data_IF_379194689868
#
_entry.id   IF_379194689868
#
_cell.length_a   1.000
_cell.length_b   1.000
_cell.length_c   1.000
_cell.angle_alpha   90.00
_cell.angle_beta   90.00
_cell.angle_gamma   90.00
#
_symmetry.space_group_name_H-M   'P 1'
#
loop_
_entity.id
_entity.type
_entity.pdbx_description
1 polymer ?
#
# COMPACT_ATOMS: atom_id res chain seq x y z
N UNK A 1 -23.07 5.46 -8.77
CA UNK A 1 -22.61 5.20 -7.41
C UNK A 1 -20.87 5.26 -7.48
N UNK A 2 -19.93 5.05 -8.81
CA UNK A 2 -18.85 5.14 -8.07
C UNK A 2 -18.28 6.38 -8.55
N UNK A 3 -18.96 7.53 -8.65
CA UNK A 3 -18.85 9.03 -8.67
C UNK A 3 -18.19 9.03 -7.12
N UNK A 4 -19.24 8.82 -5.97
CA UNK A 4 -19.27 9.36 -4.91
C UNK A 4 -18.00 8.15 -4.23
N UNK A 5 -17.34 7.59 -4.69
CA UNK A 5 -15.75 6.93 -3.99
C UNK A 5 -14.79 8.07 -4.35
N UNK A 6 -15.26 8.72 -5.30
CA UNK A 6 -13.85 9.76 -5.72
C UNK A 6 -13.38 10.56 -4.93
N UNK A 7 -14.36 11.66 -3.94
CA UNK A 7 -14.20 12.22 -2.87
C UNK A 7 -13.34 11.80 -2.11
N UNK A 8 -13.48 10.41 -1.39
CA UNK A 8 -12.77 9.49 -0.49
C UNK A 8 -11.27 9.10 -1.13
N UNK A 9 -11.16 8.99 -1.66
CA UNK A 9 -9.55 8.66 -2.52
C UNK A 9 -8.69 9.75 -2.72
N UNK A 10 -9.99 10.99 -2.89
CA UNK A 10 -8.98 12.77 -2.84
C UNK A 10 -8.73 12.62 -1.63
N UNK A 11 -9.51 12.57 -0.64
CA UNK A 11 -9.31 12.89 0.37
C UNK A 11 -7.86 11.93 1.65
N UNK A 12 -8.12 10.43 0.71
CA UNK A 12 -7.18 9.21 1.27
C UNK A 12 -5.42 10.11 0.67
N UNK A 13 -6.11 10.38 -0.50
CA UNK A 13 -4.56 10.50 -0.96
C UNK A 13 -3.76 11.63 -0.71
N UNK A 14 -4.60 12.72 0.05
CA UNK A 14 -4.27 13.92 -0.06
C UNK A 14 -3.63 13.86 2.19
N UNK A 15 -4.53 13.16 2.53
CA UNK A 15 -4.12 12.63 3.94
C UNK A 15 -2.85 12.08 3.73
N UNK A 16 -2.07 11.24 2.52
CA UNK A 16 -0.57 10.59 2.51
C UNK A 16 0.17 11.37 2.68
N UNK A 17 -0.17 12.35 1.18
CA UNK A 17 0.89 13.60 0.91
C UNK A 17 1.01 14.02 2.15
N UNK A 18 0.09 14.97 3.15
CA UNK A 18 0.20 15.57 4.01
C UNK A 18 0.43 14.75 5.08
N UNK A 19 0.74 13.42 5.40
CA UNK A 19 1.46 12.64 6.30
C UNK A 19 2.99 12.61 5.84
N UNK A 20 3.37 12.27 4.50
CA UNK A 20 4.86 12.42 4.32
C UNK A 20 5.47 13.78 4.36
N UNK A 21 4.71 14.53 3.92
CA UNK A 21 5.28 16.12 4.48
C UNK A 21 5.41 16.27 6.00
N UNK A 22 3.99 15.76 6.73
CA UNK A 22 4.36 16.25 8.34
C UNK A 22 5.62 15.46 8.93
N UNK A 23 6.06 14.41 8.27
CA UNK A 23 7.39 13.34 8.82
C UNK A 23 8.47 14.28 8.15
N UNK A 24 8.49 14.94 7.14
CA UNK A 24 9.47 15.73 6.63
C UNK A 24 9.76 16.97 7.81
N UNK A 25 8.91 17.37 8.42
CA UNK A 25 8.27 18.49 9.05
C UNK A 25 8.97 17.97 10.73
N UNK A 26 9.22 16.55 10.40
CA UNK A 26 9.65 15.90 12.24
C UNK A 26 8.72 16.11 13.27
N UNK A 27 6.90 16.21 12.64
CA UNK A 27 5.64 15.87 13.31
C UNK A 27 5.54 14.83 13.28
N UNK A 28 6.23 13.80 13.54
CA UNK A 28 5.65 12.36 13.95
C UNK A 28 4.74 12.07 14.36
N UNK A 29 4.14 12.71 15.35
CA UNK A 29 2.41 12.18 16.03
C UNK A 29 1.83 12.75 14.67
N UNK A 30 1.50 13.68 14.59
CA UNK A 30 0.42 13.77 13.19
C UNK A 30 0.44 13.29 12.45
N UNK A 31 1.65 13.48 11.75
CA UNK A 31 1.87 12.32 10.84
C UNK A 31 1.25 11.04 10.71
N UNK A 32 1.74 10.19 11.88
CA UNK A 32 0.91 9.00 12.03
C UNK A 32 -0.54 8.88 12.04
N UNK A 33 -0.97 9.98 12.89
CA UNK A 33 -2.52 9.81 13.03
C UNK A 33 -3.36 10.15 11.95
N UNK A 34 -2.55 11.16 10.80
CA UNK A 34 -3.04 11.93 9.39
C UNK A 34 -2.96 10.45 8.51
N UNK A 35 -1.73 9.50 8.61
CA UNK A 35 -1.90 8.56 7.83
C UNK A 35 -2.59 7.24 8.37
N UNK A 36 -2.75 6.78 9.67
CA UNK A 36 -4.58 6.13 10.21
C UNK A 36 -5.66 7.12 9.64
N UNK A 37 -5.59 8.03 9.63
CA UNK A 37 -6.66 8.77 8.96
C UNK A 37 -7.29 8.32 7.72
N UNK A 38 -6.49 8.62 6.71
CA UNK A 38 -6.20 8.61 5.31
C UNK A 38 -6.52 6.58 5.28
N UNK A 39 -5.88 6.08 6.16
CA UNK A 39 -6.00 4.43 6.09
C UNK A 39 -7.47 3.86 6.51
N UNK A 40 -8.21 4.46 7.44
CA UNK A 40 -9.39 4.58 7.56
C UNK A 40 -10.43 4.78 6.55
N UNK A 41 -10.06 6.02 5.46
CA UNK A 41 -11.31 6.57 4.41
C UNK A 41 -10.70 5.18 3.72
N UNK A 42 -9.48 4.66 3.56
CA UNK A 42 -9.51 4.05 2.22
C UNK A 42 -10.12 2.34 2.75
N UNK A 43 -10.02 2.12 4.40
CA UNK A 43 -11.15 1.40 4.42
C UNK A 43 -13.25 1.27 4.27
N UNK A 44 -13.04 2.46 4.66
CA UNK A 44 -14.92 2.69 4.21
C UNK A 44 -14.63 2.57 2.28
N UNK A 45 -13.92 3.06 1.65
CA UNK A 45 -13.79 2.78 0.35
C UNK A 45 -13.76 1.48 -0.13
N UNK A 46 -12.66 0.17 0.44
CA UNK A 46 -12.62 -0.68 0.15
C UNK A 46 -14.41 -1.85 0.93
N UNK A 47 -14.47 -1.48 1.65
CA UNK A 47 -15.74 -1.58 2.34
C UNK A 47 -16.92 -1.39 1.31
N UNK A 48 -17.47 -0.25 1.15
CA UNK A 48 -17.95 0.45 0.34
C UNK A 48 -18.16 -0.63 -1.24
N UNK A 49 -17.03 -0.84 -1.63
CA UNK A 49 -16.91 -1.66 -2.39
C UNK A 49 -16.98 -2.63 -2.28
N UNK A 50 -17.15 -3.23 -1.44
CA UNK A 50 -17.41 -4.87 -1.42
C UNK A 50 -19.25 -5.13 -1.08
N UNK A 51 -19.75 -3.86 -0.77
CA UNK A 51 -21.23 -4.02 -0.58
C UNK A 51 -21.67 -3.90 -1.75
N UNK A 52 -21.44 -2.92 -2.56
CA UNK A 52 -21.78 -2.63 -3.96
C UNK A 52 -21.73 -3.90 -5.07
N UNK A 53 -20.31 -4.53 -4.90
CA UNK A 53 -20.20 -5.57 -5.52
C UNK A 53 -20.58 -6.84 -5.34
N UNK A 54 -20.90 -7.74 -3.81
CA UNK A 54 -21.29 -8.87 -3.16
C UNK A 54 -20.09 -9.64 -3.25
N UNK A 55 -19.18 -9.21 -4.06
CA UNK A 55 -17.77 -9.87 -3.65
C UNK A 55 -16.63 -9.40 -3.07
N UNK A 56 -15.44 -10.11 -2.67
CA UNK A 56 -14.22 -9.51 -2.43
C UNK A 56 -13.64 -8.30 -3.73
N UNK A 57 -13.45 -7.07 -3.37
CA UNK A 57 -13.06 -6.40 -4.35
C UNK A 57 -12.18 -6.92 -5.04
N UNK A 58 -11.35 -7.71 -5.47
CA UNK A 58 -10.17 -7.72 -6.27
C UNK A 58 -10.11 -7.79 -7.70
N UNK A 59 -10.98 -7.73 -8.50
CA UNK A 59 -11.47 -7.90 -9.96
C UNK A 59 -11.39 -6.68 -10.75
N UNK A 60 -10.79 -5.54 -10.18
CA UNK A 60 -10.71 -4.29 -10.97
C UNK A 60 -9.05 -3.55 -10.52
N UNK A 61 -8.33 -3.32 -11.45
CA UNK A 61 -6.73 -2.78 -11.03
C UNK A 61 -7.39 -1.32 -9.98
N UNK A 62 -8.32 -0.30 -10.29
CA UNK A 62 -9.04 0.20 -9.10
C UNK A 62 -8.83 -0.12 -7.68
N UNK A 63 -9.28 -1.11 -7.52
CA UNK A 63 -9.96 -1.86 -6.27
C UNK A 63 -8.41 -2.61 -5.73
N UNK A 64 -7.91 -3.20 -6.59
CA UNK A 64 -6.43 -3.70 -6.15
C UNK A 64 -5.19 -2.67 -5.95
N UNK A 65 -5.34 -1.47 -6.79
CA UNK A 65 -4.63 0.23 -5.96
C UNK A 65 -5.10 0.42 -4.74
N UNK A 66 -6.28 0.20 -4.45
CA UNK A 66 -6.99 0.64 -2.76
C UNK A 66 -6.11 -0.57 -1.98
N UNK A 67 -6.75 -1.54 -2.30
CA UNK A 67 -6.11 -2.78 -1.21
C UNK A 67 -4.34 -2.53 -1.19
N UNK A 68 -3.49 -2.29 -2.07
CA UNK A 68 -2.37 -2.03 -2.35
C UNK A 68 -1.81 -0.79 -1.08
N UNK A 69 -2.99 -0.01 -1.28
CA UNK A 69 -2.56 1.56 -0.08
C UNK A 69 -3.13 0.92 1.16
N UNK A 70 -3.98 0.14 0.96
CA UNK A 70 -4.19 -0.34 2.44
C UNK A 70 -2.72 -1.07 3.43
N UNK A 71 -2.41 -1.96 2.40
CA UNK A 71 -1.07 -2.80 2.66
C UNK A 71 -0.25 -2.65 3.66
N UNK A 72 0.06 -0.63 3.48
CA UNK A 72 1.53 0.47 3.64
C UNK A 72 1.51 0.30 5.37
N UNK A 73 0.43 0.58 5.88
CA UNK A 73 0.33 1.53 7.39
C UNK A 73 0.45 0.18 8.32
N UNK A 74 0.01 -1.40 8.34
CA UNK A 74 0.10 -2.65 8.97
C UNK A 74 1.41 -2.83 8.53
N UNK A 75 1.88 -2.66 7.36
CA UNK A 75 3.67 -3.45 6.93
C UNK A 75 4.79 -2.31 7.81
N UNK A 76 4.04 -1.18 7.74
CA UNK A 76 5.09 -0.32 8.65
C UNK A 76 4.91 -0.44 9.97
N UNK A 77 3.90 -0.53 10.68
CA UNK A 77 3.66 -1.12 12.25
C UNK A 77 4.54 -2.43 12.59
N UNK A 78 4.52 -3.50 11.81
CA UNK A 78 5.12 -4.53 11.66
C UNK A 78 6.53 -4.02 11.90
N UNK A 79 6.79 -3.69 10.63
CA UNK A 79 8.89 -3.03 10.82
C UNK A 79 9.25 -2.05 12.09
N UNK A 80 7.86 -1.49 12.32
CA UNK A 80 8.61 -0.22 13.96
C UNK A 80 8.79 -1.51 14.82
N UNK A 81 8.03 -2.59 15.19
CA UNK A 81 7.65 -3.33 16.20
C UNK A 81 9.08 -4.30 16.25
N UNK A 82 9.58 -5.18 14.86
CA UNK A 82 10.05 -6.06 14.84
C UNK A 82 11.90 -5.31 14.68
N UNK A 83 11.94 -4.50 13.92
CA UNK A 83 12.97 -3.62 13.35
C UNK A 83 13.56 -2.49 13.69
N UNK A 84 12.25 -1.83 15.01
CA UNK A 84 12.73 -0.60 15.51
C UNK A 84 12.84 0.56 14.37
N UNK A 85 12.45 0.22 12.77
CA UNK A 85 12.57 0.96 11.91
C UNK A 85 11.81 2.08 11.90
N UNK A 86 11.57 3.37 12.61
CA UNK A 86 10.59 4.45 12.96
C UNK A 86 10.64 5.54 12.24
N UNK A 87 11.74 5.74 12.21
CA UNK A 87 12.22 7.02 10.95
C UNK A 87 11.85 6.92 9.23
N UNK A 88 11.34 5.63 8.79
CA UNK A 88 11.15 5.37 7.39
C UNK A 88 9.47 5.59 7.48
N UNK A 89 8.87 5.63 8.31
CA UNK A 89 7.85 6.46 8.22
C UNK A 89 7.13 7.03 6.82
N UNK A 90 8.07 8.33 6.50
CA UNK A 90 8.19 9.19 5.85
C UNK A 90 8.11 8.22 3.90
N UNK A 91 8.65 7.45 3.75
CA UNK A 91 8.60 6.49 2.54
C UNK A 91 7.34 5.42 2.62
N UNK A 92 6.75 5.48 3.99
CA UNK A 92 5.73 4.62 3.48
C UNK A 92 4.39 5.42 3.31
N UNK A 93 4.27 6.65 3.81
CA UNK A 93 3.47 7.49 3.55
C UNK A 93 3.25 8.16 2.08
N UNK A 94 4.29 8.70 1.50
CA UNK A 94 4.55 9.14 0.85
C UNK A 94 4.25 7.68 -0.58
N UNK A 95 5.02 6.34 -0.28
CA UNK A 95 4.48 5.17 -1.17
C UNK A 95 2.97 4.56 -1.23
N UNK A 96 2.38 4.91 0.21
CA UNK A 96 0.81 4.78 0.28
C UNK A 96 0.09 5.64 -1.04
N UNK A 97 0.65 7.10 -0.92
CA UNK A 97 0.01 7.77 -1.69
C UNK A 97 0.04 7.61 -3.64
N UNK A 98 0.83 6.66 -3.85
CA UNK A 98 0.77 6.52 -5.25
C UNK A 98 0.08 5.82 -5.83
N UNK A 99 -0.51 3.98 -5.40
CA UNK A 99 -1.63 3.78 -5.77
C UNK A 99 -3.20 4.52 -5.28
N UNK A 100 -2.90 5.26 -3.84
CA UNK A 100 -4.16 6.30 -3.54
C UNK A 100 -4.40 7.10 -4.76
N UNK A 101 -3.81 7.51 -5.61
CA UNK A 101 -3.75 8.72 -6.47
C UNK A 101 -3.70 7.57 -8.01
N UNK A 102 -3.34 7.02 -8.38
CA UNK A 102 -3.76 6.05 -9.93
C UNK A 102 -4.82 5.48 -9.63
N UNK A 103 -5.44 4.93 -8.36
CA UNK A 103 -7.11 4.93 -8.16
C UNK A 103 -7.62 6.10 -8.62
N UNK A 104 -7.16 6.71 -8.24
CA UNK A 104 -8.61 7.95 -8.99
C UNK A 104 -8.49 8.44 -10.48
N UNK A 105 -7.64 7.76 -11.61
CA UNK A 105 -7.59 7.96 -12.49
C UNK A 105 -7.87 6.37 -13.60
N UNK A 106 -7.72 5.93 -12.78
CA UNK A 106 -8.68 4.41 -13.40
C UNK A 106 -9.90 4.21 -13.28
N UNK A 107 -10.23 3.05 -14.10
CA UNK A 107 -11.42 3.14 -14.39
C UNK A 107 -12.07 2.31 -13.27
N UNK A 108 -13.83 3.12 -13.05
CA UNK A 108 -14.36 2.38 -12.53
C UNK A 108 -15.37 1.87 -12.24
N UNK A 109 -15.52 0.89 -13.52
CA UNK A 109 -16.44 -0.36 -13.90
C UNK A 109 -16.79 -0.99 -12.94
N UNK A 110 -17.98 -1.18 -12.35
CA UNK A 110 -18.15 -2.44 -11.18
C UNK A 110 -18.54 -3.49 -11.70
N UNK A 111 -18.80 -3.27 -13.29
CA UNK A 111 -19.09 -4.91 -14.00
C UNK A 111 -18.06 -5.71 -14.62
N UNK A 112 -17.66 -6.05 -13.92
CA UNK A 112 -16.51 -7.04 -14.27
C UNK A 112 -16.82 -8.47 -14.28
N UNK A 113 -16.87 -9.06 -15.33
CA UNK A 113 -17.30 -10.40 -16.00
C UNK A 113 -16.64 -11.06 -15.14
N UNK A 114 -15.90 -11.71 -14.36
CA UNK A 114 -15.02 -12.53 -13.76
C UNK A 114 -14.78 -13.49 -14.62
N UNK A 115 -13.10 -13.52 -14.96
CA UNK A 115 -12.40 -14.68 -16.23
C UNK A 115 -13.06 -15.99 -14.83
N UNK A 116 -12.80 -16.98 -15.79
CA UNK A 116 -12.87 -18.29 -14.34
C UNK A 116 -11.80 -18.60 -13.53
N UNK A 117 -10.44 -17.82 -13.71
CA UNK A 117 -9.31 -17.78 -12.76
C UNK A 117 -9.78 -17.05 -11.79
N UNK A 118 -10.96 -16.58 -11.84
CA UNK A 118 -10.88 -15.43 -10.54
C UNK A 118 -11.69 -15.87 -9.54
N UNK A 119 -12.12 -17.24 -9.62
CA UNK A 119 -12.94 -17.91 -9.38
C UNK A 119 -12.82 -19.37 -7.94
N UNK A 120 -11.17 -19.24 -8.10
CA UNK A 120 -10.69 -20.14 -7.09
C UNK A 120 -10.11 -19.50 -5.70
N UNK A 121 -10.49 -20.19 -4.98
CA UNK A 121 -10.40 -19.56 -3.32
C UNK A 121 -9.26 -19.39 -3.13
N UNK A 122 -8.02 -19.82 -4.16
CA UNK A 122 -6.89 -19.36 -4.16
C UNK A 122 -6.31 -17.91 -4.32
N UNK A 123 -7.50 -17.50 -5.37
CA UNK A 123 -6.92 -15.81 -6.03
C UNK A 123 -7.18 -14.69 -4.59
N UNK A 124 -7.55 -15.01 -4.08
CA UNK A 124 -7.43 -13.97 -2.25
C UNK A 124 -5.91 -13.83 -1.61
N UNK A 125 -5.91 -15.46 -1.11
CA UNK A 125 -4.46 -15.22 -0.63
C UNK A 125 -3.31 -14.52 -1.61
N UNK A 126 -3.49 -14.98 -3.14
CA UNK A 126 -2.72 -15.51 -4.08
C UNK A 126 -1.99 -13.91 -4.07
N UNK A 127 -3.40 -13.18 -4.33
CA UNK A 127 -3.37 -11.13 -4.88
C UNK A 127 -2.87 -10.39 -3.40
N UNK A 128 -3.21 -11.15 -2.29
CA UNK A 128 -2.53 -10.08 -1.03
C UNK A 128 -1.55 -10.50 -0.84
N UNK A 129 -0.44 -11.68 -1.14
CA UNK A 129 0.84 -11.96 -1.29
C UNK A 129 1.17 -11.33 -2.32
N UNK A 130 1.15 -10.88 -3.29
CA UNK A 130 1.54 -9.74 -4.17
C UNK A 130 1.54 -8.39 -3.68
N UNK A 131 0.05 -8.41 -3.10
CA UNK A 131 0.33 -6.66 -2.60
C UNK A 131 0.86 -6.36 -1.45
N UNK A 132 1.27 -7.28 -0.36
CA UNK A 132 2.42 -7.20 0.34
C UNK A 132 3.92 -6.98 0.34
N UNK A 133 4.44 -8.13 -1.07
CA UNK A 133 5.11 -7.69 -1.75
C UNK A 133 5.73 -6.44 -2.39
N UNK A 134 4.95 -6.23 -3.11
CA UNK A 134 4.71 -5.15 -3.93
C UNK A 134 4.95 -3.78 -2.60
N UNK A 135 4.25 -3.55 -1.99
CA UNK A 135 4.44 -2.80 -1.41
C UNK A 135 5.66 -2.26 -0.62
N UNK A 136 6.35 -3.71 0.15
CA UNK A 136 7.73 -3.60 0.32
C UNK A 136 8.43 -2.88 0.10
N UNK A 137 8.71 -4.07 -1.80
CA UNK A 137 9.20 -3.20 -2.57
C UNK A 137 9.81 -1.72 -2.84
N UNK A 138 7.88 -1.57 -3.10
CA UNK A 138 8.41 0.07 -3.62
C UNK A 138 9.20 0.82 -2.14
N UNK A 139 8.64 0.38 -1.36
CA UNK A 139 9.29 1.51 -0.39
C UNK A 139 11.20 1.26 -0.36
N UNK A 140 11.57 -0.33 -0.73
CA UNK A 140 12.77 -0.45 -0.85
C UNK A 140 13.44 0.03 -1.74
N UNK A 141 12.67 0.56 -3.01
CA UNK A 141 13.12 0.96 -4.10
C UNK A 141 13.35 2.60 -3.71
N UNK A 142 12.59 2.94 -3.57
CA UNK A 142 12.69 4.71 -3.04
C UNK A 142 13.04 4.70 -2.29
N UNK A 143 14.29 3.95 -1.06
CA UNK A 143 15.17 3.94 -0.09
C UNK A 143 16.54 3.65 -0.84
N UNK A 144 16.29 2.89 -1.84
CA UNK A 144 17.89 2.27 -2.95
C UNK A 144 17.89 3.67 -3.43
N UNK A 145 17.01 4.66 -3.66
CA UNK A 145 17.04 6.02 -4.99
C UNK A 145 17.61 6.95 -4.08
N UNK A 146 17.56 7.21 -2.76
CA UNK A 146 18.32 7.90 -1.49
C UNK A 146 19.41 7.22 -1.98
N UNK A 147 19.87 6.19 -1.16
CA UNK A 147 20.90 5.26 -1.50
C UNK A 147 22.20 6.33 -2.35
N UNK A 148 21.57 6.08 -3.78
CA UNK A 148 22.10 6.56 -5.03
C UNK A 148 22.60 7.71 -4.85
N UNK A 149 22.02 8.77 -4.21
CA UNK A 149 22.24 10.36 -4.10
C UNK A 149 22.79 10.76 -2.28
N UNK A 150 22.68 10.04 -1.72
CA UNK A 150 22.94 10.31 -0.32
C UNK A 150 24.12 9.21 0.09
N UNK A 151 25.92 9.32 0.29
CA UNK A 151 26.83 8.52 0.83
C UNK A 151 26.36 8.01 2.34
N UNK A 152 25.85 9.60 3.21
CA UNK A 152 26.30 9.66 4.71
C UNK A 152 25.39 8.77 5.19
N UNK A 153 24.52 7.57 4.44
CA UNK A 153 23.51 7.20 5.43
C UNK A 153 23.57 5.98 4.81
N UNK A 154 24.16 5.32 4.33
CA UNK A 154 24.56 4.05 3.91
C UNK A 154 24.25 2.58 4.21
N UNK A 155 25.00 2.64 5.63
CA UNK A 155 24.88 1.38 6.48
C UNK A 155 23.19 1.44 7.35
N UNK A 156 22.65 2.86 7.28
CA UNK A 156 21.34 2.35 8.05
C UNK A 156 20.36 2.42 7.13
N UNK A 157 20.84 2.89 5.71
CA UNK A 157 19.29 2.63 4.88
C UNK A 157 19.75 1.07 4.27
N UNK A 158 20.68 0.57 3.87
CA UNK A 158 21.20 -0.79 3.53
C UNK A 158 20.84 -1.97 4.58
N UNK A 159 20.80 -1.53 5.99
CA UNK A 159 20.27 -2.37 6.91
C UNK A 159 18.79 -2.75 6.70
N UNK A 160 17.92 -1.00 6.23
CA UNK A 160 16.71 -1.33 6.61
C UNK A 160 15.93 -1.91 5.41
N UNK A 161 16.36 -1.39 3.78
CA UNK A 161 16.65 -2.08 2.85
C UNK A 161 16.25 -4.06 3.15
N UNK A 162 17.26 -4.27 3.56
CA UNK A 162 17.83 -5.82 3.94
C UNK A 162 16.83 -6.10 4.60
N UNK A 163 16.12 -5.50 5.67
CA UNK A 163 15.05 -5.97 6.72
C UNK A 163 14.01 -6.11 5.76
N UNK A 164 13.34 -5.28 4.60
CA UNK A 164 12.25 -4.85 4.72
C UNK A 164 12.20 -6.19 3.00
N UNK A 165 13.65 -6.45 2.25
CA UNK A 165 13.43 -7.33 1.16
C UNK A 165 13.27 -8.53 1.88
N UNK A 166 13.67 -9.09 2.87
CA UNK A 166 13.97 -10.50 3.78
C UNK A 166 12.32 -10.67 3.79
N UNK A 167 11.36 -9.68 4.29
CA UNK A 167 10.47 -9.95 4.64
C UNK A 167 9.51 -9.61 3.15
N UNK A 168 9.93 -8.96 2.23
CA UNK A 168 8.73 -8.92 0.76
C UNK A 168 9.16 -10.52 0.09
N UNK A 169 10.47 -11.33 0.15
CA UNK A 169 10.83 -12.28 -0.61
C UNK A 169 9.79 -13.59 -0.39
N UNK A 170 9.49 -13.86 0.81
CA UNK A 170 8.77 -15.10 0.47
C UNK A 170 7.56 -15.08 0.56
N UNK A 171 7.07 -13.63 0.72
CA UNK A 171 5.75 -13.08 0.17
C UNK A 171 5.38 -13.46 -1.17
N UNK A 172 6.42 -12.71 -1.60
CA UNK A 172 6.73 -12.93 -3.27
C UNK A 172 6.58 -14.42 -4.28
N UNK A 173 7.68 -15.12 -3.37
CA UNK A 173 7.69 -16.39 -3.54
C UNK A 173 6.20 -17.22 -3.80
N UNK A 174 5.62 -17.13 -2.16
CA UNK A 174 4.44 -17.60 -2.01
C UNK A 174 3.33 -17.04 -2.94
N UNK A 175 3.37 -15.66 -3.59
CA UNK A 175 2.67 -15.31 -4.74
C UNK A 175 2.48 -16.34 -6.06
N UNK A 176 3.95 -16.09 -6.28
CA UNK A 176 4.29 -16.83 -7.48
C UNK A 176 4.09 -18.11 -7.62
N UNK A 177 4.03 -19.04 -6.81
CA UNK A 177 3.59 -20.22 -6.41
C UNK A 177 2.35 -21.27 -6.36
N UNK A 178 1.29 -19.46 -5.52
CA UNK A 178 -0.40 -19.74 -5.35
C UNK A 178 -0.86 -19.57 -6.16
N UNK A 179 -0.39 -18.66 -7.69
CA UNK A 179 -1.18 -18.13 -9.00
C UNK A 179 -1.26 -19.01 -10.05
N UNK A 180 -0.87 -20.20 -9.75
CA UNK A 180 -1.41 -21.82 -11.14
C UNK A 180 -2.47 -22.34 -10.40
#
# INVERSE_FOLDING_TARGET
MTRFLVPFLILSASGYLLSGMCYLFRRNRLAIGLMGFAWAMNWVVFGLNALIVGHPPFGNMYQVQVVLSLCFLPLFALLVLRDKLSWTGAYFAFMSALPAIGAIFMDKQAAWKRMPALQSGWFVPHVLAYMISYALCAVAFLMLLRLCFSKTAREELGRAIHSILRTAFPFMTFGMLSGA
#
